data_IF_548616060430
#
_entry.id   IF_548616060430
#
_cell.length_a   1.000
_cell.length_b   1.000
_cell.length_c   1.000
_cell.angle_alpha   90.00
_cell.angle_beta   90.00
_cell.angle_gamma   90.00
#
_symmetry.space_group_name_H-M   'P 1'
#
loop_
_entity.id
_entity.type
_entity.pdbx_description
1 polymer ?
#
# COMPACT_ATOMS: atom_id res chain seq x y z
N UNK A 1 -22.37 -61.70 5.68
CA UNK A 1 -22.54 -60.25 4.95
C UNK A 1 -23.06 -59.61 5.65
N UNK A 2 -23.01 -58.60 6.42
CA UNK A 2 -23.47 -57.42 7.40
C UNK A 2 -23.52 -56.26 7.96
N UNK A 3 -21.98 -56.40 7.86
CA UNK A 3 -21.30 -55.32 8.25
C UNK A 3 -20.31 -54.24 7.84
N UNK A 4 -20.33 -54.32 6.46
CA UNK A 4 -19.40 -53.50 5.46
C UNK A 4 -20.10 -51.71 5.45
N UNK A 5 -21.50 -51.63 5.60
CA UNK A 5 -22.22 -50.36 4.99
C UNK A 5 -22.09 -49.07 5.84
N UNK A 6 -21.55 -49.45 7.27
CA UNK A 6 -21.90 -48.35 8.58
C UNK A 6 -20.22 -47.75 8.49
N UNK A 7 -19.14 -47.96 7.54
CA UNK A 7 -18.27 -47.23 7.91
C UNK A 7 -17.55 -46.32 6.39
N UNK A 8 -18.90 -46.56 5.44
CA UNK A 8 -18.70 -45.03 4.41
C UNK A 8 -19.89 -44.35 4.43
N UNK A 9 -20.09 -43.54 5.86
CA UNK A 9 -20.81 -42.68 5.61
C UNK A 9 -20.22 -41.59 7.07
N UNK A 10 -18.87 -41.40 6.81
CA UNK A 10 -18.05 -40.76 8.30
C UNK A 10 -17.19 -39.92 7.50
N UNK A 11 -17.01 -40.18 6.37
CA UNK A 11 -15.99 -39.45 5.40
C UNK A 11 -16.22 -37.89 4.59
N UNK A 12 -17.37 -37.36 5.03
CA UNK A 12 -18.08 -36.52 4.53
C UNK A 12 -18.27 -34.80 5.13
N UNK A 13 -17.75 -35.15 6.56
CA UNK A 13 -18.23 -34.37 7.75
C UNK A 13 -16.79 -33.62 8.09
N UNK A 14 -15.72 -32.88 7.56
CA UNK A 14 -14.73 -31.57 7.56
C UNK A 14 -14.31 -31.37 6.63
N UNK A 15 -15.43 -29.99 5.88
CA UNK A 15 -15.64 -28.97 5.06
C UNK A 15 -15.58 -28.45 6.43
N UNK A 16 -14.94 -27.77 7.46
CA UNK A 16 -14.95 -26.70 8.35
C UNK A 16 -13.84 -25.71 7.80
N UNK A 17 -14.73 -24.79 6.65
CA UNK A 17 -14.42 -23.75 6.46
C UNK A 17 -13.89 -22.79 7.92
N UNK A 18 -12.71 -22.27 7.81
CA UNK A 18 -12.31 -21.78 9.55
C UNK A 18 -11.78 -20.02 8.34
N UNK A 19 -12.34 -19.54 7.61
CA UNK A 19 -12.58 -18.19 7.30
C UNK A 19 -12.46 -17.30 8.75
N UNK A 20 -12.04 -16.56 8.79
CA UNK A 20 -11.81 -15.19 10.01
C UNK A 20 -11.24 -15.34 10.66
N UNK A 21 -10.13 -15.22 11.02
CA UNK A 21 -9.01 -14.68 12.25
C UNK A 21 -7.90 -14.06 11.98
N UNK A 22 -7.78 -12.50 11.99
CA UNK A 22 -6.74 -12.00 12.36
C UNK A 22 -5.58 -11.92 10.94
N UNK A 23 -5.78 -11.32 10.12
CA UNK A 23 -5.34 -10.51 8.97
C UNK A 23 -4.72 -9.04 9.37
N UNK A 24 -3.58 -9.47 10.34
CA UNK A 24 -2.86 -8.73 11.21
C UNK A 24 -1.41 -8.91 11.21
N UNK A 25 -0.96 -9.06 9.96
CA UNK A 25 0.47 -8.83 9.37
C UNK A 25 0.67 -9.17 8.21
N UNK A 26 0.13 -7.78 8.05
CA UNK A 26 0.68 -7.14 6.43
C UNK A 26 1.33 -5.91 6.89
N UNK A 27 0.87 -5.64 7.85
CA UNK A 27 1.30 -3.39 8.48
C UNK A 27 2.64 -3.67 8.82
N UNK A 28 3.58 -4.76 8.67
CA UNK A 28 5.04 -4.80 9.66
C UNK A 28 5.92 -5.37 8.29
N UNK A 29 5.81 -5.20 7.29
CA UNK A 29 6.84 -5.49 6.68
C UNK A 29 7.61 -4.52 6.02
N UNK A 30 8.85 -4.77 5.31
CA UNK A 30 9.60 -3.54 4.97
C UNK A 30 9.44 -2.40 4.24
N UNK A 31 7.98 -2.42 3.75
CA UNK A 31 7.32 -1.62 3.15
C UNK A 31 6.84 -0.12 4.08
N UNK A 32 6.75 -1.07 5.68
CA UNK A 32 6.13 0.66 6.64
C UNK A 32 7.69 0.99 6.83
N UNK A 33 8.22 0.11 7.43
CA UNK A 33 9.88 0.77 7.62
C UNK A 33 10.12 2.31 6.32
N UNK A 34 10.08 1.79 5.06
CA UNK A 34 10.65 2.27 3.98
C UNK A 34 9.26 3.42 4.16
N UNK A 35 8.22 3.87 4.04
CA UNK A 35 7.16 4.19 4.17
C UNK A 35 7.48 5.48 5.35
N UNK A 36 7.73 4.84 6.75
CA UNK A 36 7.65 5.87 7.69
C UNK A 36 9.25 6.51 7.67
N UNK A 37 10.30 5.78 7.08
CA UNK A 37 11.86 6.81 6.86
C UNK A 37 11.11 8.06 5.75
N UNK A 38 10.27 7.68 5.14
CA UNK A 38 10.37 8.48 3.73
C UNK A 38 9.18 9.90 4.53
N UNK A 39 8.05 9.43 5.33
CA UNK A 39 7.56 10.02 6.21
C UNK A 39 8.48 11.43 7.23
N UNK A 40 9.05 10.47 7.91
CA UNK A 40 10.05 11.25 8.57
C UNK A 40 11.07 12.58 7.86
N UNK A 41 11.49 11.86 6.52
CA UNK A 41 12.49 12.88 5.41
C UNK A 41 11.69 13.93 4.82
N UNK A 42 10.96 13.86 4.67
CA UNK A 42 9.43 14.94 4.35
C UNK A 42 9.19 16.04 5.17
N UNK A 43 9.15 15.36 6.45
CA UNK A 43 8.85 15.71 7.60
C UNK A 43 9.52 17.29 7.68
N UNK A 44 10.76 16.25 8.47
CA UNK A 44 12.39 17.23 8.43
C UNK A 44 12.01 17.87 7.69
N UNK A 45 11.74 18.66 6.62
CA UNK A 45 12.36 19.32 5.14
C UNK A 45 11.24 20.30 5.09
N UNK A 46 9.85 20.27 5.71
CA UNK A 46 8.59 20.69 5.52
C UNK A 46 9.15 21.85 6.47
N UNK A 47 9.77 21.56 7.69
CA UNK A 47 9.65 22.70 8.51
C UNK A 47 10.82 24.12 7.77
N UNK A 48 11.24 23.82 6.97
CA UNK A 48 12.17 24.12 5.94
C UNK A 48 12.12 25.66 5.02
N UNK A 49 10.67 24.90 4.10
CA UNK A 49 10.26 25.53 3.29
C UNK A 49 9.10 26.69 3.40
N UNK A 50 9.57 27.89 3.91
CA UNK A 50 8.58 28.67 3.76
C UNK A 50 8.44 29.15 2.49
N UNK A 51 7.90 28.83 1.61
CA UNK A 51 6.67 29.48 0.26
C UNK A 51 6.15 30.83 0.45
N UNK A 52 6.42 32.02 0.01
CA UNK A 52 5.27 32.64 0.11
C UNK A 52 3.81 32.52 -0.11
N UNK A 53 2.83 32.93 0.74
CA UNK A 53 1.39 32.93 -0.13
C UNK A 53 1.33 32.60 -1.36
N UNK A 54 0.98 31.86 -1.82
CA UNK A 54 0.21 32.12 -3.29
C UNK A 54 -1.34 32.26 -3.16
N UNK A 55 -2.04 33.14 -2.82
CA UNK A 55 -3.23 33.32 -3.18
C UNK A 55 -3.90 32.78 -4.09
N UNK A 56 -4.94 32.21 -3.95
CA UNK A 56 -5.84 32.09 -4.81
C UNK A 56 -6.33 30.38 -4.88
N UNK A 57 -5.80 29.63 -4.46
CA UNK A 57 -6.04 28.39 -4.59
C UNK A 57 -6.35 27.30 -3.57
N UNK A 58 -7.28 26.85 -3.05
CA UNK A 58 -7.14 25.84 -1.78
C UNK A 58 -5.93 24.93 -1.56
N UNK A 59 -5.60 24.87 -0.34
CA UNK A 59 -3.81 24.67 -0.17
C UNK A 59 -4.39 23.21 -0.66
N UNK A 60 -3.30 22.61 -1.46
CA UNK A 60 -3.10 21.43 -1.75
C UNK A 60 -2.39 21.03 -0.58
N UNK A 61 -2.49 19.39 -0.09
CA UNK A 61 -1.78 19.28 0.90
C UNK A 61 -0.14 18.80 0.48
N UNK A 62 0.30 19.47 1.37
CA UNK A 62 1.84 19.45 1.84
C UNK A 62 2.29 18.11 1.24
N UNK A 63 3.54 17.91 0.38
CA UNK A 63 4.45 16.64 0.47
C UNK A 63 4.39 15.71 1.54
N UNK A 64 4.81 16.16 2.83
CA UNK A 64 4.39 15.37 3.98
C UNK A 64 3.43 14.76 4.21
N UNK A 65 2.20 15.64 4.25
CA UNK A 65 0.58 15.17 4.49
C UNK A 65 0.33 14.18 3.58
N UNK A 66 0.72 14.23 2.06
CA UNK A 66 0.32 13.00 1.17
C UNK A 66 1.17 11.72 1.40
N UNK A 67 2.18 11.85 1.92
CA UNK A 67 2.99 10.58 2.72
C UNK A 67 1.87 10.06 3.85
N UNK A 68 2.02 10.54 4.56
CA UNK A 68 1.19 10.46 5.69
C UNK A 68 -0.29 9.54 5.51
N UNK A 69 -0.78 10.17 4.21
CA UNK A 69 -2.26 9.43 4.27
C UNK A 69 -1.69 8.45 3.05
N UNK A 70 -1.29 8.06 2.65
CA UNK A 70 -0.59 6.89 1.76
C UNK A 70 0.11 5.97 2.79
N UNK A 71 0.62 6.66 3.95
CA UNK A 71 0.93 5.27 4.65
C UNK A 71 -0.22 4.52 5.74
N UNK A 72 -1.17 5.87 5.69
CA UNK A 72 -2.12 5.19 6.67
C UNK A 72 -3.10 4.33 5.51
N UNK A 73 -3.37 4.56 3.95
CA UNK A 73 -4.03 3.59 3.48
C UNK A 73 -3.43 2.15 3.25
N UNK A 74 -2.30 2.27 3.20
CA UNK A 74 -1.26 1.20 2.95
C UNK A 74 -1.58 0.34 3.96
N UNK A 75 -1.30 1.22 5.48
CA UNK A 75 -1.49 0.23 7.01
C UNK A 75 -3.05 -0.04 6.79
N UNK A 76 -4.09 0.43 6.16
CA UNK A 76 -5.41 -0.36 6.36
C UNK A 76 -5.82 -1.21 5.34
N UNK A 77 -5.00 -1.49 4.03
CA UNK A 77 -5.00 -2.24 3.36
C UNK A 77 -5.86 -1.65 2.24
N UNK A 78 -5.92 -0.56 1.78
CA UNK A 78 -6.73 0.52 0.62
C UNK A 78 -5.32 0.67 -0.17
N UNK A 79 -5.16 -0.51 -0.67
CA UNK A 79 -3.87 -0.32 -1.86
C UNK A 79 -3.51 0.60 -2.79
N UNK A 80 -4.57 0.54 -3.50
CA UNK A 80 -5.22 1.62 -4.49
C UNK A 80 -4.66 3.35 -3.81
N UNK A 81 -5.32 3.21 -3.21
CA UNK A 81 -5.25 4.68 -2.53
C UNK A 81 -3.64 4.95 -2.41
N UNK A 82 -3.63 4.43 -1.35
CA UNK A 82 -1.93 4.04 -1.30
C UNK A 82 -0.69 4.66 -2.48
N UNK A 83 -0.95 3.51 -3.70
CA UNK A 83 -0.25 3.81 -5.10
C UNK A 83 -0.58 4.66 -5.89
N UNK A 84 -1.93 5.62 -5.96
CA UNK A 84 -2.39 6.58 -6.43
C UNK A 84 -1.69 8.03 -5.53
N UNK A 85 -1.39 8.03 -4.01
CA UNK A 85 -1.09 8.70 -3.52
C UNK A 85 0.31 9.06 -3.69
N UNK A 86 1.25 7.84 -3.53
CA UNK A 86 2.88 7.95 -3.51
C UNK A 86 2.89 8.27 -4.83
N UNK A 87 2.40 7.84 -6.08
CA UNK A 87 2.25 8.55 -7.72
C UNK A 87 2.45 9.51 -7.86
N UNK A 88 1.32 9.92 -7.20
CA UNK A 88 0.63 11.86 -7.49
C UNK A 88 2.41 12.24 -6.60
N UNK A 89 2.61 11.80 -5.39
CA UNK A 89 3.51 12.64 -5.15
C UNK A 89 4.92 12.27 -5.41
N UNK A 90 5.17 11.60 -6.13
CA UNK A 90 6.56 11.47 -7.08
C UNK A 90 6.47 12.23 -8.27
N UNK A 91 5.24 12.87 -8.82
CA UNK A 91 5.40 13.77 -9.74
C UNK A 91 5.42 15.10 -9.24
N UNK A 92 5.67 15.70 -8.38
CA UNK A 92 4.99 17.28 -7.55
C UNK A 92 6.68 17.29 -7.49
N UNK A 93 6.82 18.36 -8.28
CA UNK A 93 8.51 18.97 -8.15
C UNK A 93 8.52 19.53 -7.26
N UNK A 94 8.26 19.85 -6.34
CA UNK A 94 8.67 20.43 -4.84
C UNK A 94 9.16 19.64 -4.00
N UNK A 95 9.78 18.10 -4.33
CA UNK A 95 10.23 17.36 -3.85
C UNK A 95 12.23 17.40 -3.78
N UNK A 96 12.57 17.50 -2.99
CA UNK A 96 14.26 17.58 -3.44
C UNK A 96 14.68 16.31 -4.08
N UNK A 97 15.81 16.30 -4.18
CA UNK A 97 16.34 15.42 -4.53
C UNK A 97 16.96 13.59 -3.94
N UNK A 98 17.05 14.21 -2.39
CA UNK A 98 17.18 13.08 -1.56
C UNK A 98 16.02 12.73 -0.70
N UNK A 99 14.51 13.65 -1.03
CA UNK A 99 13.80 13.44 -0.32
C UNK A 99 12.79 12.21 -1.33
N UNK A 100 13.11 12.54 -3.14
CA UNK A 100 12.75 12.17 -4.00
C UNK A 100 13.19 10.62 -3.94
N UNK A 101 14.60 10.34 -3.71
CA UNK A 101 15.49 8.82 -3.48
C UNK A 101 14.87 8.36 -2.57
N UNK A 102 14.27 8.71 -1.52
CA UNK A 102 13.60 8.01 0.52
C UNK A 102 12.38 7.60 -0.62
N UNK A 103 11.60 8.57 -1.40
CA UNK A 103 10.12 8.38 -1.91
C UNK A 103 10.26 7.29 -3.17
N UNK A 104 11.42 6.78 -3.43
CA UNK A 104 11.74 5.93 -4.60
C UNK A 104 11.72 4.94 -4.05
N UNK A 105 12.65 4.67 -2.92
CA UNK A 105 12.77 3.90 -2.09
C UNK A 105 11.69 2.60 -1.53
N UNK A 106 10.52 3.98 -1.09
CA UNK A 106 8.98 3.61 -0.34
C UNK A 106 8.15 2.84 -1.38
N UNK A 107 8.42 3.67 -2.25
CA UNK A 107 7.12 2.67 -3.37
C UNK A 107 7.71 2.07 -4.01
N UNK A 108 8.75 1.34 -4.46
CA UNK A 108 9.89 -0.01 -4.38
C UNK A 108 9.17 -0.79 -3.52
N UNK A 109 9.49 -0.58 -2.26
CA UNK A 109 9.15 -1.61 -1.37
C UNK A 109 7.73 -1.69 -1.15
N UNK A 110 6.81 -0.55 -0.59
CA UNK A 110 5.30 -0.74 -1.37
C UNK A 110 4.79 -1.79 -2.62
N UNK A 111 5.34 -1.37 -3.26
CA UNK A 111 5.33 -2.10 -4.66
C UNK A 111 5.19 -3.58 -4.62
N UNK A 112 6.29 -4.12 -4.12
CA UNK A 112 7.23 -5.43 -3.75
C UNK A 112 6.31 -6.28 -2.85
N UNK A 113 5.48 -5.74 -1.93
CA UNK A 113 4.73 -5.97 -0.83
C UNK A 113 3.82 -6.46 -1.55
N UNK A 114 2.82 -4.97 -2.35
CA UNK A 114 1.85 -5.47 -2.88
C UNK A 114 1.87 -6.70 -4.12
N UNK A 115 2.54 -7.07 -4.72
CA UNK A 115 2.93 -8.12 -5.81
C UNK A 115 3.07 -9.10 -5.00
N UNK A 116 3.77 -9.29 -3.72
CA UNK A 116 3.96 -10.43 -2.79
C UNK A 116 2.20 -10.63 -2.37
N UNK A 117 1.70 -9.89 -1.81
CA UNK A 117 0.22 -10.30 -1.62
C UNK A 117 -0.77 -10.54 -2.72
N UNK A 118 -0.43 -9.96 -4.15
CA UNK A 118 -1.00 -10.67 -5.12
C UNK A 118 -0.84 -11.27 -5.90
N UNK A 119 0.52 -12.12 -5.51
CA UNK A 119 0.95 -13.30 -6.26
C UNK A 119 0.30 -14.52 -4.86
N UNK A 120 -0.46 -14.03 -3.72
CA UNK A 120 -1.16 -15.23 -2.41
C UNK A 120 -2.54 -15.12 -2.74
N UNK A 121 -2.85 -14.25 -3.53
CA UNK A 121 -4.34 -13.91 -3.80
C UNK A 121 -5.35 -12.93 -3.01
N UNK A 122 -4.61 -11.90 -2.65
CA UNK A 122 -5.06 -11.08 -2.19
C UNK A 122 -6.18 -9.55 -3.58
N UNK A 123 -7.03 -10.11 -3.29
CA UNK A 123 -8.18 -9.69 -4.74
C UNK A 123 -7.24 -7.74 -4.36
N UNK A 124 -7.35 -7.21 -3.39
CA UNK A 124 -7.27 -5.58 -3.10
C UNK A 124 -5.64 -5.37 -3.90
N UNK A 125 -5.02 -6.34 -3.79
CA UNK A 125 -3.71 -6.00 -3.86
C UNK A 125 -3.28 -6.44 -5.94
N UNK A 126 -3.68 -7.54 -5.98
CA UNK A 126 -4.63 -7.43 -7.61
C UNK A 126 -4.70 -6.33 -7.74
N UNK A 127 -5.81 -5.66 -7.43
CA UNK A 127 -6.68 -4.36 -8.19
C UNK A 127 -5.21 -3.61 -8.03
N UNK A 128 -4.94 -3.26 -6.90
CA UNK A 128 -3.73 -2.25 -6.88
C UNK A 128 -2.55 -1.97 -7.60
N UNK A 129 -2.23 -3.31 -7.95
CA UNK A 129 -1.36 -4.02 -9.41
C UNK A 129 -1.89 -3.08 -10.43
N UNK A 130 -3.15 -3.99 -11.14
CA UNK A 130 -3.68 -3.01 -12.49
C UNK A 130 -3.68 -1.81 -12.50
N UNK A 131 -4.18 -0.99 -11.33
CA UNK A 131 -4.39 0.31 -11.15
C UNK A 131 -2.95 1.18 -11.56
N UNK A 132 -1.71 0.64 -11.08
CA UNK A 132 -0.60 1.27 -10.57
C UNK A 132 -0.01 0.86 -12.92
N UNK A 133 -0.38 -0.30 -13.15
CA UNK A 133 0.33 -0.51 -14.40
C UNK A 133 -0.82 0.38 -15.39
N UNK A 134 -2.13 0.59 -15.23
CA UNK A 134 -2.33 1.54 -15.97
C UNK A 134 -1.69 2.94 -16.07
N UNK A 135 -2.05 3.43 -14.73
CA UNK A 135 -1.11 4.96 -14.74
C UNK A 135 0.53 4.90 -14.93
N UNK A 136 1.04 3.67 -15.07
CA UNK A 136 2.39 3.63 -15.52
C UNK A 136 2.16 3.80 -17.23
N UNK A 137 1.47 3.03 -18.31
CA UNK A 137 0.97 3.19 -19.52
C UNK A 137 0.69 4.76 -19.38
N UNK A 138 -0.55 5.25 -19.33
CA UNK A 138 -0.48 6.25 -19.29
C UNK A 138 0.25 7.75 -19.55
N UNK A 139 1.12 7.21 -18.86
CA UNK A 139 2.16 8.39 -18.77
C UNK A 139 3.39 8.47 -19.55
N UNK A 140 3.82 7.19 -20.40
CA UNK A 140 4.43 7.04 -21.43
C UNK A 140 3.81 8.28 -22.64
#
# INVERSE_FOLDING_TARGET
MKNEFATMMVLCASLSITALGCRKKSATGPANAELEKAANALASTEATSTSPPSEGLPPLPAPGQQLKQAVEAYKSGKFEDAVVRLQQLRATQSVSAQQRMVLNDAMAAVMTDIYALAAKGDSRAVQAVKQYELMQSQRR
#
